data_IF_883538516959
#
_entry.id   IF_883538516959
#
_cell.length_a   1.000
_cell.length_b   1.000
_cell.length_c   1.000
_cell.angle_alpha   90.00
_cell.angle_beta   90.00
_cell.angle_gamma   90.00
#
_symmetry.space_group_name_H-M   'P 1'
#
loop_
_entity.id
_entity.type
_entity.pdbx_description
1 polymer ?
#
# COMPACT_ATOMS: atom_id res chain seq x y z
N UNK A 1 19.33 2.96 -14.00
CA UNK A 1 18.95 1.87 -13.66
C UNK A 1 17.50 2.33 -13.02
N UNK A 2 16.39 2.29 -13.18
CA UNK A 2 15.36 2.44 -12.62
C UNK A 2 15.28 2.36 -11.05
N UNK A 3 14.33 2.87 -10.51
CA UNK A 3 13.75 2.51 -9.04
C UNK A 3 12.86 0.88 -8.89
N UNK A 4 13.45 0.18 -8.33
CA UNK A 4 12.32 -0.94 -8.32
C UNK A 4 11.36 -1.11 -7.49
N UNK A 5 10.23 -1.58 -7.65
CA UNK A 5 9.23 -1.69 -6.67
C UNK A 5 9.44 -2.37 -5.32
N UNK A 6 8.97 -1.77 -3.92
CA UNK A 6 9.33 -2.91 -2.82
C UNK A 6 7.66 -3.21 -2.87
N UNK A 7 7.75 -4.50 -2.22
CA UNK A 7 6.45 -5.52 -2.36
C UNK A 7 6.61 -6.33 -0.90
N UNK A 8 5.56 -5.81 -0.55
CA UNK A 8 5.17 -6.57 0.76
C UNK A 8 3.79 -7.52 0.65
N UNK A 9 3.87 -8.94 1.17
CA UNK A 9 2.67 -9.32 1.02
C UNK A 9 2.47 -9.98 2.90
N UNK A 10 0.57 -9.88 2.67
CA UNK A 10 0.55 -9.87 4.15
C UNK A 10 -0.77 -11.32 4.01
N UNK A 11 -1.06 -11.86 5.00
CA UNK A 11 -2.47 -12.88 4.90
C UNK A 11 -3.03 -12.68 6.05
N UNK A 12 -4.32 -12.50 5.77
CA UNK A 12 -5.26 -12.70 6.67
C UNK A 12 -6.70 -13.15 7.02
N UNK A 13 -6.97 -13.53 8.32
CA UNK A 13 -8.12 -14.97 8.11
C UNK A 13 -9.23 -13.92 8.70
N UNK A 14 -9.38 -13.25 7.99
CA UNK A 14 -10.32 -12.31 7.67
C UNK A 14 -11.46 -12.38 6.67
N UNK A 15 -12.71 -11.20 6.88
CA UNK A 15 -13.17 -10.95 5.16
C UNK A 15 -12.47 -10.22 4.34
N UNK A 16 -12.79 -10.14 3.14
CA UNK A 16 -12.43 -9.22 2.29
C UNK A 16 -12.54 -7.69 2.70
N UNK A 17 -14.05 -7.42 3.06
CA UNK A 17 -15.13 -6.15 3.23
C UNK A 17 -13.93 -5.79 4.16
N UNK A 18 -13.29 -6.29 5.22
CA UNK A 18 -13.02 -5.94 6.72
C UNK A 18 -11.37 -5.43 6.39
N UNK A 19 -10.54 -6.53 5.55
CA UNK A 19 -9.39 -6.48 5.54
C UNK A 19 -9.55 -5.07 4.45
N UNK A 20 -10.15 -4.94 3.47
CA UNK A 20 -10.16 -3.37 2.74
C UNK A 20 -10.28 -2.27 3.44
N UNK A 21 -11.32 -2.28 3.99
CA UNK A 21 -11.22 -1.14 4.65
C UNK A 21 -10.45 -0.77 5.76
N UNK A 22 -9.79 -1.66 6.43
CA UNK A 22 -8.63 -1.22 7.51
C UNK A 22 -7.64 -0.48 6.14
N UNK A 23 -7.76 -1.29 5.27
CA UNK A 23 -6.49 -1.01 3.83
C UNK A 23 -6.86 0.52 3.81
N UNK A 24 -7.95 0.81 3.18
CA UNK A 24 -8.42 2.39 2.86
C UNK A 24 -8.12 3.24 4.11
N UNK A 25 -8.26 2.85 5.60
CA UNK A 25 -8.43 3.93 6.86
C UNK A 25 -6.79 3.78 6.99
N UNK A 26 -5.97 3.23 6.78
CA UNK A 26 -4.53 3.06 6.72
C UNK A 26 -3.71 3.79 5.93
N UNK A 27 -4.04 3.62 4.72
CA UNK A 27 -3.39 4.94 3.64
C UNK A 27 -3.89 5.85 3.98
N UNK A 28 -4.91 6.73 4.88
CA UNK A 28 -5.74 7.61 4.75
C UNK A 28 -5.04 8.42 6.21
N UNK A 29 -4.94 7.47 6.96
CA UNK A 29 -3.93 7.60 8.12
C UNK A 29 -2.87 8.08 8.04
N UNK A 30 -1.95 7.46 7.07
CA UNK A 30 -0.38 7.78 6.75
C UNK A 30 -0.73 8.71 5.86
N UNK A 31 -1.63 9.85 5.36
CA UNK A 31 -1.47 10.85 4.28
C UNK A 31 -1.65 11.25 3.41
N UNK A 32 -1.40 9.36 2.68
CA UNK A 32 -1.63 9.24 0.82
C UNK A 32 -2.92 9.37 0.68
N UNK A 33 -2.68 10.00 -0.56
CA UNK A 33 -3.72 10.45 -1.49
C UNK A 33 -4.24 9.14 -2.63
N UNK A 34 -5.70 9.15 -2.21
CA UNK A 34 -6.24 8.35 -2.85
C UNK A 34 -6.60 8.40 -4.44
N UNK A 35 -6.22 7.67 -5.29
CA UNK A 35 -6.22 8.36 -6.58
C UNK A 35 -7.42 7.13 -7.35
N UNK A 36 -7.71 5.74 -6.29
CA UNK A 36 -8.74 4.95 -6.81
C UNK A 36 -8.37 4.22 -5.94
N UNK A 37 -10.22 3.44 -5.85
CA UNK A 37 -10.58 2.40 -4.43
C UNK A 37 -11.43 1.87 -5.38
N UNK A 38 -12.13 1.01 -5.37
CA UNK A 38 -13.15 0.01 -5.67
C UNK A 38 -12.53 -1.32 -5.62
N UNK A 39 -13.22 -1.68 -4.47
CA UNK A 39 -13.90 -2.94 -4.13
C UNK A 39 -14.09 -4.11 -4.75
N UNK A 40 -14.83 -3.82 -5.99
CA UNK A 40 -15.16 -4.84 -6.49
C UNK A 40 -13.84 -5.51 -7.36
N UNK A 41 -13.21 -4.66 -7.92
CA UNK A 41 -11.80 -4.80 -8.32
C UNK A 41 -10.60 -5.36 -7.38
N UNK A 42 -11.07 -5.21 -6.14
CA UNK A 42 -9.88 -5.59 -5.21
C UNK A 42 -8.75 -5.26 -5.15
N UNK A 43 -8.87 -3.59 -5.52
CA UNK A 43 -7.86 -2.80 -5.77
C UNK A 43 -7.58 -1.16 -4.94
N UNK A 44 -6.30 -0.80 -4.59
CA UNK A 44 -6.37 0.71 -4.30
C UNK A 44 -5.55 1.22 -4.41
N UNK A 45 -5.26 2.35 -5.76
CA UNK A 45 -4.15 3.11 -5.75
C UNK A 45 -4.14 4.60 -5.03
N UNK A 46 -2.71 4.83 -4.82
CA UNK A 46 -2.50 5.83 -3.87
C UNK A 46 -1.00 6.48 -4.28
N UNK A 47 -1.25 7.71 -3.75
CA UNK A 47 0.31 8.31 -4.02
C UNK A 47 0.63 9.07 -2.66
N UNK A 48 1.56 9.02 -2.16
CA UNK A 48 2.26 9.71 -1.65
C UNK A 48 3.22 10.50 -1.77
N UNK A 49 3.49 11.33 -1.30
CA UNK A 49 4.57 12.90 -2.08
C UNK A 49 4.96 13.15 -0.70
N UNK A 50 6.72 13.45 -1.28
CA UNK A 50 7.64 13.31 -0.09
C UNK A 50 7.66 14.51 0.31
N UNK A 51 8.13 15.08 1.79
CA UNK A 51 7.77 16.36 2.43
C UNK A 51 8.59 17.30 1.49
N UNK A 52 10.10 16.96 1.42
CA UNK A 52 10.97 17.97 1.02
C UNK A 52 11.49 17.97 -0.32
N UNK A 53 11.43 17.44 -1.23
CA UNK A 53 11.53 17.60 -2.73
C UNK A 53 9.55 17.45 -3.25
N UNK A 54 9.23 17.54 -2.39
CA UNK A 54 7.49 16.50 -3.24
C UNK A 54 7.81 15.58 -4.34
N UNK A 55 8.11 14.76 -4.57
CA UNK A 55 8.84 13.60 -5.28
C UNK A 55 7.41 12.66 -4.85
N UNK A 56 7.02 11.82 -6.02
CA UNK A 56 5.59 11.66 -5.44
C UNK A 56 6.07 9.76 -6.28
N UNK A 57 5.04 9.07 -4.98
CA UNK A 57 5.47 7.67 -5.04
C UNK A 57 3.96 7.30 -5.38
N UNK A 58 4.61 5.73 -5.96
CA UNK A 58 2.68 5.69 -6.67
C UNK A 58 2.40 3.86 -5.53
N UNK A 59 1.55 3.96 -5.43
CA UNK A 59 1.28 2.59 -3.93
C UNK A 59 0.32 1.95 -4.85
N UNK A 60 0.26 0.69 -4.89
CA UNK A 60 -0.73 -0.22 -5.51
C UNK A 60 -1.29 -1.21 -4.63
N UNK A 61 -2.41 -1.06 -3.98
CA UNK A 61 -2.65 -2.25 -2.77
C UNK A 61 -3.64 -3.19 -3.69
N UNK A 62 -3.33 -4.71 -3.92
CA UNK A 62 -4.72 -5.54 -4.29
C UNK A 62 -5.00 -6.38 -3.24
N UNK A 63 -5.89 -7.24 -3.48
CA UNK A 63 -5.95 -8.61 -2.71
C UNK A 63 -7.03 -9.58 -3.62
N UNK A 64 -6.28 -10.63 -2.60
CA UNK A 64 -6.63 -11.99 -3.47
C UNK A 64 -6.93 -13.02 -2.70
N UNK A 65 -7.35 -14.00 -2.66
CA UNK A 65 -7.87 -14.91 -1.91
C UNK A 65 -6.86 -16.09 -1.93
N UNK A 66 -6.64 -17.07 -0.73
CA UNK A 66 -5.51 -18.13 -0.81
C UNK A 66 -6.03 -18.90 0.58
N UNK A 67 -6.80 -20.43 0.27
CA UNK A 67 -7.27 -20.98 1.15
C UNK A 67 -8.22 -20.11 2.44
N UNK A 68 -8.70 -19.51 1.61
CA UNK A 68 -10.35 -18.98 2.84
C UNK A 68 -10.09 -17.61 3.33
N UNK A 69 -8.20 -17.24 3.03
CA UNK A 69 -7.86 -16.18 3.88
C UNK A 69 -7.48 -14.93 2.42
N UNK A 70 -7.62 -13.90 2.84
CA UNK A 70 -6.99 -12.44 2.62
C UNK A 70 -5.86 -12.44 2.39
N UNK A 71 -5.05 -12.22 0.59
CA UNK A 71 -3.64 -12.23 0.56
C UNK A 71 -3.89 -10.65 0.49
N UNK A 72 -3.24 -9.36 0.93
CA UNK A 72 -3.02 -8.27 0.86
C UNK A 72 -1.77 -7.96 0.03
N UNK A 73 -1.47 -7.46 -1.20
CA UNK A 73 -0.05 -7.30 -1.72
C UNK A 73 -0.19 -5.67 -2.26
N UNK A 74 0.99 -5.51 -1.18
CA UNK A 74 1.42 -3.88 -1.33
C UNK A 74 2.46 -3.56 -2.09
N UNK A 75 2.43 -2.68 -2.91
CA UNK A 75 3.93 -2.47 -3.56
C UNK A 75 3.66 -0.82 -3.58
N UNK A 76 5.23 -0.10 -3.58
CA UNK A 76 5.37 1.49 -3.49
C UNK A 76 5.91 1.48 -4.36
N UNK A 77 6.56 2.20 -5.18
CA UNK A 77 7.49 2.83 -6.77
C UNK A 77 7.75 4.10 -6.78
N UNK A 78 8.55 4.36 -6.64
CA UNK A 78 8.91 6.06 -7.11
C UNK A 78 8.94 6.67 -8.05
N UNK A 79 8.41 7.41 -8.51
CA UNK A 79 7.92 8.19 -10.22
C UNK A 79 9.36 8.70 -10.48
N UNK A 80 10.31 9.21 -9.92
CA UNK A 80 11.68 9.82 -9.63
C UNK A 80 12.75 8.35 -9.08
N UNK A 81 14.01 8.15 -10.43
CA UNK A 81 14.40 6.90 -10.03
C UNK A 81 15.48 6.89 -8.96
N UNK A 82 15.62 8.30 -8.78
CA UNK A 82 16.33 8.18 -7.59
C UNK A 82 15.40 8.82 -6.04
N UNK A 83 16.38 8.65 -5.47
CA UNK A 83 15.77 9.15 -4.05
C UNK A 83 16.10 8.23 -2.33
N UNK A 84 15.37 7.74 -1.75
CA UNK A 84 15.90 7.54 -0.85
C UNK A 84 15.76 5.37 -0.49
N UNK A 85 16.79 4.77 -0.64
CA UNK A 85 16.69 3.51 -0.70
C UNK A 85 15.93 3.66 0.76
N UNK A 86 14.91 2.35 0.54
CA UNK A 86 14.09 1.68 1.46
C UNK A 86 13.37 2.87 2.09
N UNK A 87 13.15 3.93 1.40
CA UNK A 87 11.73 4.92 1.79
C UNK A 87 10.21 4.06 1.44
N UNK A 88 10.64 3.33 0.47
CA UNK A 88 9.73 2.55 0.00
C UNK A 88 9.26 1.88 0.72
N UNK A 89 10.19 1.07 1.27
CA UNK A 89 9.96 -0.34 2.33
C UNK A 89 9.54 0.03 2.98
N UNK A 90 9.82 1.50 4.08
CA UNK A 90 9.72 1.72 5.17
C UNK A 90 7.90 1.92 5.15
N UNK A 91 7.60 2.69 4.27
CA UNK A 91 6.17 3.34 3.83
C UNK A 91 5.66 2.31 3.85
N UNK A 92 5.38 0.98 3.20
CA UNK A 92 4.77 -0.63 3.54
C UNK A 92 4.91 -1.17 4.65
N UNK A 93 6.09 -0.91 5.71
CA UNK A 93 5.66 -1.26 6.97
C UNK A 93 5.07 -0.44 7.56
N UNK A 94 4.99 1.04 7.25
CA UNK A 94 4.38 1.52 8.50
C UNK A 94 2.84 0.42 7.80
N UNK A 95 2.63 0.92 6.52
CA UNK A 95 1.29 0.68 6.36
C UNK A 95 0.83 -0.25 7.02
N UNK A 96 1.49 -1.22 7.15
CA UNK A 96 1.28 -3.02 7.43
C UNK A 96 0.61 -3.06 9.04
N UNK A 97 1.56 -1.69 9.84
CA UNK A 97 1.88 -1.96 10.97
C UNK A 97 0.48 -1.26 11.54
N UNK A 98 -0.05 -0.57 10.77
CA UNK A 98 -1.11 0.31 10.99
C UNK A 98 -2.73 -0.72 11.16
N UNK A 99 -2.11 -1.57 9.96
CA UNK A 99 -3.38 -2.85 9.37
C UNK A 99 -3.08 -3.65 10.47
N UNK A 100 -2.13 -3.76 11.16
CA UNK A 100 -2.04 -5.19 12.23
C UNK A 100 -2.78 -4.46 13.55
N UNK A 101 -3.17 -3.29 13.72
CA UNK A 101 -3.29 -2.67 14.89
C UNK A 101 -4.50 -3.23 15.54
N UNK A 102 -5.24 -3.75 16.01
CA UNK A 102 -6.30 -4.08 16.78
C UNK A 102 -7.47 -3.12 16.67
#
# INVERSE_FOLDING_TARGET
KGAYPDLILRVYDERHADVYRRALNAAETLGWEIVAADFDSRRIEATDTTLWFRFKDDIVITFGTQSNNVVVNARSTSRVGVGDVGANANRLRAFFALMDMP
#
